data_IF_578293922792
#
_entry.id   IF_578293922792
#
_cell.length_a   1.000
_cell.length_b   1.000
_cell.length_c   1.000
_cell.angle_alpha   90.00
_cell.angle_beta   90.00
_cell.angle_gamma   90.00
#
_symmetry.space_group_name_H-M   'P 1'
#
loop_
_entity.id
_entity.type
_entity.pdbx_description
1 polymer ?
#
# COMPACT_ATOMS: atom_id res chain seq x y z
N UNK A 1 2.67 22.43 18.35
CA UNK A 1 3.31 21.68 17.36
C UNK A 1 1.69 20.25 16.80
N UNK A 2 1.69 20.72 15.40
CA UNK A 2 0.83 19.50 15.33
C UNK A 2 0.85 18.08 15.44
N UNK A 3 1.73 17.65 15.31
CA UNK A 3 2.56 16.04 15.50
C UNK A 3 2.66 15.86 17.29
N UNK A 4 2.93 17.07 17.77
CA UNK A 4 2.95 16.88 19.16
C UNK A 4 1.13 16.19 19.88
N UNK A 5 0.66 17.41 19.20
CA UNK A 5 -1.13 16.76 19.61
C UNK A 5 -1.49 15.87 19.07
N UNK A 6 -0.63 15.48 17.92
CA UNK A 6 -1.21 14.33 17.56
C UNK A 6 -1.25 12.94 17.90
N UNK A 7 0.29 13.06 18.73
CA UNK A 7 1.23 12.22 19.91
C UNK A 7 0.69 11.76 20.76
N UNK A 8 0.06 12.92 21.17
CA UNK A 8 -0.53 12.79 22.90
C UNK A 8 -2.23 12.08 22.48
N UNK A 9 -2.64 12.75 21.13
CA UNK A 9 -3.74 11.32 20.92
C UNK A 9 -4.00 10.31 20.83
N UNK A 10 -3.29 10.03 19.87
CA UNK A 10 -1.92 8.82 19.81
C UNK A 10 -2.33 7.87 21.26
N UNK A 11 -1.54 8.46 21.83
CA UNK A 11 -1.21 7.98 23.33
C UNK A 11 -2.18 7.36 24.32
N UNK A 12 -2.98 8.70 23.94
CA UNK A 12 -4.31 8.65 24.27
C UNK A 12 -5.64 7.20 24.23
N UNK A 13 -5.24 7.08 22.90
CA UNK A 13 -6.61 5.94 22.09
C UNK A 13 -5.91 4.92 22.22
N UNK A 14 -4.30 4.69 22.55
CA UNK A 14 -3.55 3.46 22.31
C UNK A 14 -4.22 2.85 24.37
N UNK A 15 -3.99 3.74 24.86
CA UNK A 15 -4.26 3.81 26.30
C UNK A 15 -5.63 3.23 26.88
N UNK A 16 -6.35 3.72 26.13
CA UNK A 16 -7.81 3.33 26.07
C UNK A 16 -8.00 1.84 25.43
N UNK A 17 -7.50 1.46 24.99
CA UNK A 17 -7.32 -0.09 23.88
C UNK A 17 -8.35 0.17 22.70
N UNK A 18 -8.31 1.42 22.08
CA UNK A 18 -9.03 2.21 20.97
C UNK A 18 -8.06 1.23 19.84
N UNK A 19 -8.35 0.89 18.64
CA UNK A 19 -7.49 0.62 17.79
C UNK A 19 -7.67 1.25 16.61
N UNK A 20 -6.45 1.94 15.72
CA UNK A 20 -6.26 3.68 15.13
C UNK A 20 -5.55 2.88 13.79
N UNK A 21 -6.70 3.10 12.79
CA UNK A 21 -5.37 2.75 11.42
C UNK A 21 -5.61 3.89 10.89
N UNK A 22 -4.47 4.53 9.71
CA UNK A 22 -4.34 5.36 8.52
C UNK A 22 -4.63 5.12 7.44
N UNK A 23 -5.45 5.20 6.68
CA UNK A 23 -5.78 5.20 5.32
C UNK A 23 -5.24 6.32 4.35
N UNK A 24 -4.92 6.00 3.64
CA UNK A 24 -4.11 6.93 2.48
C UNK A 24 -4.48 6.33 1.05
N UNK A 25 -4.30 7.39 0.06
CA UNK A 25 -4.54 7.44 -1.34
C UNK A 25 -3.23 6.79 -1.62
N UNK A 26 -2.23 7.22 -1.03
CA UNK A 26 -0.81 7.16 -1.83
C UNK A 26 -0.52 5.77 -2.62
N UNK A 27 -0.46 5.74 -3.85
CA UNK A 27 -0.37 4.95 -4.90
C UNK A 27 1.38 4.49 -5.15
N UNK A 28 1.84 5.45 -4.99
CA UNK A 28 3.30 5.33 -5.48
C UNK A 28 4.51 5.52 -4.60
N UNK A 29 3.90 4.93 -3.44
CA UNK A 29 4.78 4.70 -2.15
C UNK A 29 4.48 3.75 -1.47
N UNK A 30 5.58 3.00 -1.06
CA UNK A 30 5.34 1.51 -0.34
C UNK A 30 4.79 2.11 1.00
N UNK A 31 4.45 0.99 1.98
CA UNK A 31 4.01 1.17 3.31
C UNK A 31 5.08 1.43 4.05
N UNK A 32 6.43 0.52 4.07
CA UNK A 32 7.76 1.07 4.93
C UNK A 32 8.08 2.68 4.42
N UNK A 33 8.22 2.69 3.64
CA UNK A 33 8.76 4.66 2.64
C UNK A 33 7.78 5.59 3.43
N UNK A 34 6.27 5.27 3.42
CA UNK A 34 5.58 5.94 4.08
C UNK A 34 5.49 6.59 5.39
N UNK A 35 6.02 4.96 5.99
CA UNK A 35 6.18 4.97 8.11
C UNK A 35 7.02 5.94 8.28
N UNK A 36 8.53 5.43 7.30
CA UNK A 36 9.45 6.19 7.23
C UNK A 36 9.55 7.96 7.28
N UNK A 37 8.71 8.53 6.37
CA UNK A 37 8.66 9.76 6.10
C UNK A 37 8.07 10.26 7.25
N UNK A 38 6.51 9.96 7.63
CA UNK A 38 5.51 10.39 8.86
C UNK A 38 6.39 10.01 9.84
N UNK A 39 7.15 8.95 10.36
CA UNK A 39 8.25 9.32 11.44
C UNK A 39 9.32 10.28 11.80
N UNK A 40 9.72 10.35 10.31
CA UNK A 40 10.58 11.43 10.23
C UNK A 40 10.10 12.99 10.71
N UNK A 41 9.08 12.58 9.96
CA UNK A 41 7.96 14.11 10.56
C UNK A 41 7.77 14.12 12.01
N UNK A 42 7.93 13.36 12.63
CA UNK A 42 7.26 13.20 13.93
C UNK A 42 6.50 12.60 14.68
N UNK A 43 5.68 12.00 13.52
CA UNK A 43 4.65 11.15 13.78
C UNK A 43 4.78 10.14 14.09
N UNK A 44 4.27 9.30 15.80
CA UNK A 44 4.18 8.28 16.36
C UNK A 44 2.94 7.40 16.10
N UNK A 45 3.63 6.31 15.32
CA UNK A 45 2.55 5.52 14.76
C UNK A 45 3.50 3.79 14.20
N UNK A 46 2.60 2.85 14.54
CA UNK A 46 3.63 1.67 13.81
C UNK A 46 3.25 1.41 12.38
N UNK A 47 4.01 0.50 12.10
CA UNK A 47 3.83 0.23 10.22
C UNK A 47 2.31 -0.55 9.92
N UNK A 48 1.88 -1.12 11.16
CA UNK A 48 1.05 -2.08 10.99
C UNK A 48 -0.48 -1.20 11.15
N UNK A 49 -0.58 0.15 11.63
CA UNK A 49 -1.15 1.29 11.29
C UNK A 49 -1.92 1.84 10.27
N UNK A 50 -0.61 2.07 9.16
CA UNK A 50 -1.06 2.91 7.78
C UNK A 50 -1.87 1.07 6.99
N UNK A 51 -2.83 1.52 6.27
CA UNK A 51 -3.39 1.21 5.22
C UNK A 51 -2.96 2.42 4.06
N UNK A 52 -2.62 1.04 3.25
CA UNK A 52 -2.59 1.89 1.60
C UNK A 52 -3.06 1.13 0.30
N UNK A 53 -3.28 1.22 -0.50
CA UNK A 53 -4.42 0.84 -2.15
C UNK A 53 -3.43 -0.86 -1.97
N UNK A 54 -2.24 -0.39 -1.96
CA UNK A 54 -1.37 -2.14 -2.52
C UNK A 54 -1.64 -2.82 -0.96
N UNK A 55 -1.76 -2.80 0.23
CA UNK A 55 -1.84 -3.71 1.07
C UNK A 55 -3.93 -4.16 1.11
N UNK A 56 -4.47 -3.32 0.70
CA UNK A 56 -6.21 -3.76 0.28
C UNK A 56 -5.96 -4.18 -1.07
N UNK A 57 -5.33 -4.16 -2.12
CA UNK A 57 -5.59 -5.27 -3.09
C UNK A 57 -4.69 -6.40 -3.20
N UNK A 58 -3.53 -6.50 -1.92
CA UNK A 58 -3.09 -7.25 -1.19
C UNK A 58 -3.75 -8.60 -0.50
N UNK A 59 -4.73 -7.62 0.46
CA UNK A 59 -6.25 -8.75 0.95
C UNK A 59 -6.70 -9.55 0.15
N UNK A 60 -7.46 -8.60 -1.23
CA UNK A 60 -8.54 -9.29 -2.05
C UNK A 60 -7.54 -10.16 -2.59
N UNK A 61 -6.34 -10.14 -3.40
CA UNK A 61 -5.69 -10.87 -3.75
C UNK A 61 -5.45 -12.44 -3.20
N UNK A 62 -5.22 -12.23 -1.60
CA UNK A 62 -5.10 -13.18 -1.12
C UNK A 62 -6.37 -14.14 -0.71
N UNK A 63 -7.53 -13.48 -0.68
CA UNK A 63 -9.07 -13.54 -0.19
C UNK A 63 -9.26 -14.96 -1.39
N UNK A 64 -9.66 -13.96 -2.38
CA UNK A 64 -9.48 -14.69 -4.12
C UNK A 64 -8.95 -15.32 -4.41
N UNK A 65 -7.73 -15.54 -3.75
CA UNK A 65 -6.81 -16.99 -4.39
C UNK A 65 -6.09 -16.17 -5.88
N UNK A 66 -6.21 -15.07 -6.11
CA UNK A 66 -5.80 -14.26 -7.68
C UNK A 66 -4.20 -15.10 -7.97
N UNK A 67 -3.86 -14.76 -8.99
CA UNK A 67 -2.85 -14.81 -9.53
C UNK A 67 -2.65 -14.04 -10.41
N UNK A 68 -2.02 -12.29 -10.10
CA UNK A 68 -2.14 -11.38 -10.70
C UNK A 68 -1.18 -10.97 -11.80
N UNK A 69 -1.21 -10.27 -12.94
CA UNK A 69 -0.58 -9.67 -13.42
C UNK A 69 -0.67 -8.39 -12.94
N UNK A 70 0.93 -8.29 -12.64
CA UNK A 70 0.79 -6.49 -11.46
C UNK A 70 1.50 -5.59 -13.05
N UNK A 71 0.38 -4.10 -13.05
CA UNK A 71 0.36 -3.47 -13.70
C UNK A 71 0.57 -1.76 -12.83
N UNK A 72 1.44 -2.19 -11.89
CA UNK A 72 1.76 -1.23 -11.08
C UNK A 72 2.88 -0.52 -10.99
N UNK A 73 3.14 0.97 -10.52
CA UNK A 73 4.32 1.68 -10.26
C UNK A 73 5.33 0.73 -10.06
N UNK A 74 6.74 0.57 -10.44
CA UNK A 74 8.09 -0.13 -9.84
C UNK A 74 8.14 0.20 -8.31
N UNK A 75 7.84 1.63 -7.65
CA UNK A 75 8.46 1.72 -6.33
C UNK A 75 7.34 0.77 -5.66
N UNK A 76 6.42 0.41 -5.76
CA UNK A 76 5.06 -0.27 -4.72
C UNK A 76 5.46 -1.87 -5.33
N UNK A 77 6.15 -2.19 -6.12
CA UNK A 77 6.02 -3.86 -6.24
C UNK A 77 6.76 -4.18 -5.12
N UNK A 78 7.62 -4.09 -4.32
CA UNK A 78 7.67 -4.72 -2.84
C UNK A 78 6.55 -5.18 -1.85
N UNK A 79 5.45 -4.13 -1.63
CA UNK A 79 4.44 -4.18 -1.38
C UNK A 79 3.30 -5.57 -1.93
N UNK A 80 3.89 -5.76 -3.14
CA UNK A 80 3.43 -7.17 -3.62
C UNK A 80 4.00 -8.45 -3.77
N UNK A 81 5.07 -8.60 -3.07
CA UNK A 81 6.03 -9.51 -2.88
C UNK A 81 5.43 -10.58 -2.81
N UNK A 82 4.27 -11.11 -1.81
CA UNK A 82 3.39 -11.69 -1.42
C UNK A 82 2.84 -12.80 -2.81
N UNK A 83 2.67 -12.09 -3.68
CA UNK A 83 1.48 -12.05 -4.63
C UNK A 83 2.37 -13.33 -5.77
N UNK A 84 1.56 -14.57 -6.55
CA UNK A 84 1.72 -15.45 -7.40
C UNK A 84 1.89 -14.93 -8.41
N UNK A 85 2.64 -14.49 -8.92
CA UNK A 85 2.26 -14.18 -10.61
C UNK A 85 2.62 -14.83 -11.49
N UNK A 86 2.63 -16.01 -11.33
CA UNK A 86 2.66 -17.12 -12.52
C UNK A 86 1.63 -17.60 -12.77
N UNK A 87 1.94 -17.64 -14.22
CA UNK A 87 0.41 -18.50 -15.34
C UNK A 87 -0.81 -17.50 -14.23
N UNK A 88 -1.18 -15.85 -14.75
CA UNK A 88 -2.02 -15.54 -13.69
C UNK A 88 -3.50 -14.96 -14.46
N UNK A 89 -4.23 -15.08 -13.59
CA UNK A 89 -5.89 -15.26 -14.04
C UNK A 89 -6.24 -13.90 -13.72
N UNK A 90 -5.49 -12.95 -13.27
CA UNK A 90 -5.96 -11.52 -13.38
C UNK A 90 -5.01 -10.59 -13.67
N UNK A 91 -6.03 -8.62 -13.70
CA UNK A 91 -4.91 -7.84 -13.75
C UNK A 91 -4.68 -7.18 -12.80
N UNK A 92 -4.32 -6.49 -11.53
CA UNK A 92 -4.17 -5.41 -11.23
C UNK A 92 -3.24 -4.20 -11.60
N UNK A 93 -4.13 -3.17 -11.83
CA UNK A 93 -3.65 -2.19 -12.60
C UNK A 93 -3.78 -0.91 -11.03
N UNK A 94 -2.18 -0.25 -11.53
CA UNK A 94 -2.40 0.97 -10.18
C UNK A 94 -2.11 1.98 -10.93
N UNK A 95 -1.53 3.39 -10.06
CA UNK A 95 -1.20 4.17 -10.77
C UNK A 95 0.23 4.59 -10.97
N UNK A 96 0.18 4.19 -12.45
CA UNK A 96 1.93 4.35 -13.32
C UNK A 96 2.31 5.51 -13.53
N UNK A 97 1.83 6.03 -13.50
CA UNK A 97 2.25 7.71 -13.67
C UNK A 97 3.12 8.00 -15.41
N UNK A 98 4.29 8.05 -15.46
CA UNK A 98 5.20 7.77 -16.79
C UNK A 98 5.09 6.38 -17.20
N UNK A 99 5.23 5.64 -16.43
CA UNK A 99 4.95 4.27 -16.62
C UNK A 99 4.08 3.49 -17.12
N UNK A 100 2.78 4.71 -17.63
CA UNK A 100 1.78 3.87 -18.37
C UNK A 100 1.73 3.97 -19.89
N UNK A 101 2.37 2.60 -20.12
CA UNK A 101 2.91 1.99 -21.67
C UNK A 101 1.98 1.35 -22.05
N UNK A 102 2.01 1.81 -24.03
CA UNK A 102 1.16 0.71 -24.52
C UNK A 102 2.02 -0.77 -24.13
N UNK A 103 3.08 -0.92 -24.15
CA UNK A 103 3.96 -2.48 -23.71
C UNK A 103 3.25 -2.95 -22.87
N UNK A 104 3.10 -2.18 -21.68
CA UNK A 104 2.40 -2.30 -19.93
C UNK A 104 1.30 -2.90 -20.48
N UNK A 105 0.53 -2.15 -21.39
CA UNK A 105 -1.09 -2.26 -21.50
C UNK A 105 -1.16 -3.32 -22.18
N UNK A 106 -0.52 -3.51 -22.94
CA UNK A 106 -0.88 -4.80 -24.02
C UNK A 106 -0.64 -6.23 -23.63
N UNK A 107 0.77 -5.99 -22.58
CA UNK A 107 1.05 -7.03 -21.52
C UNK A 107 0.11 -7.77 -20.78
N UNK A 108 -0.83 -6.46 -19.88
CA UNK A 108 -2.00 -7.04 -19.32
C UNK A 108 -3.29 -7.35 -20.21
N UNK A 109 -3.12 -6.93 -21.41
CA UNK A 109 -4.40 -7.44 -21.92
C UNK A 109 -4.40 -9.15 -22.55
N UNK A 110 -3.06 -9.25 -22.72
CA UNK A 110 -3.02 -10.66 -23.36
C UNK A 110 -3.23 -12.00 -21.84
N UNK A 111 -3.63 -11.36 -20.74
CA UNK A 111 -3.57 -12.48 -19.56
C UNK A 111 -4.93 -13.33 -19.76
#
# INVERSE_FOLDING_TARGET
MEDENFNVLMSRLRKAGIKVRFVTNESVRTRSSLHNKLTRLGFDMELEDILTPAMAMMHVIREKKLRPHLLVHPTVMEDFAGADTNDPNSVVIGDLDEHFTFQGLNGAFQV
#
